data_IF_272315043746
#
_entry.id   IF_272315043746
#
_cell.length_a   1.000
_cell.length_b   1.000
_cell.length_c   1.000
_cell.angle_alpha   90.00
_cell.angle_beta   90.00
_cell.angle_gamma   90.00
#
_symmetry.space_group_name_H-M   'P 1'
#
loop_
_entity.id
_entity.type
_entity.pdbx_description
1 polymer ?
#
# COMPACT_ATOMS: atom_id res chain seq x y z
N UNK A 1 36.48 23.97 -9.58
CA UNK A 1 35.64 22.07 -9.62
C UNK A 1 36.43 21.11 -9.10
N UNK A 2 36.57 20.94 -8.13
CA UNK A 2 37.37 19.58 -7.25
C UNK A 2 36.90 18.76 -6.68
N UNK A 3 36.37 17.17 -7.41
CA UNK A 3 35.56 16.23 -7.35
C UNK A 3 36.77 15.60 -6.01
N UNK A 4 35.94 15.42 -5.03
CA UNK A 4 36.49 14.54 -4.05
C UNK A 4 36.00 13.41 -4.10
N UNK A 5 36.66 12.47 -4.21
CA UNK A 5 36.09 10.59 -4.00
C UNK A 5 36.25 10.58 -2.76
N UNK A 6 35.71 10.00 -1.84
CA UNK A 6 35.60 9.82 -0.49
C UNK A 6 35.37 7.80 -0.93
N UNK A 7 36.33 7.24 0.00
CA UNK A 7 36.63 5.64 -0.45
C UNK A 7 36.04 5.92 0.97
N UNK A 8 34.85 5.16 1.75
CA UNK A 8 34.28 4.39 2.95
C UNK A 8 35.02 2.74 3.58
N UNK A 9 35.84 2.67 3.41
CA UNK A 9 35.89 1.25 4.51
C UNK A 9 35.38 1.26 5.72
N UNK A 10 34.65 -0.12 5.17
CA UNK A 10 33.67 -0.64 6.42
C UNK A 10 34.20 -2.10 7.26
N UNK A 11 34.65 -1.80 8.29
CA UNK A 11 35.07 -2.63 9.64
C UNK A 11 33.68 -3.53 9.91
N UNK A 12 34.10 -4.41 9.86
CA UNK A 12 32.84 -5.60 10.40
C UNK A 12 33.65 -5.86 11.59
N UNK A 13 33.00 -6.05 12.79
CA UNK A 13 33.50 -6.92 14.02
C UNK A 13 32.42 -8.05 13.79
N UNK A 14 33.11 -8.77 14.08
CA UNK A 14 32.24 -10.22 14.17
C UNK A 14 32.28 -10.44 15.25
N UNK A 15 30.77 -10.63 15.94
CA UNK A 15 30.78 -11.19 17.39
C UNK A 15 30.04 -12.44 16.96
N UNK A 16 31.06 -13.68 17.51
CA UNK A 16 30.09 -15.24 17.48
C UNK A 16 29.43 -15.39 18.85
N UNK A 17 28.36 -15.24 18.35
CA UNK A 17 27.70 -15.41 19.85
C UNK A 17 26.61 -16.72 18.82
N UNK A 18 26.93 -18.52 19.39
CA UNK A 18 26.19 -19.18 18.77
C UNK A 18 24.34 -19.13 19.04
N UNK A 19 23.71 -18.56 18.08
CA UNK A 19 22.33 -18.59 17.95
C UNK A 19 21.90 -19.56 16.91
N UNK A 20 21.18 -20.90 17.18
CA UNK A 20 20.92 -21.33 16.51
C UNK A 20 20.05 -21.08 15.45
N UNK A 21 20.75 -21.16 13.90
CA UNK A 21 20.41 -20.08 12.78
C UNK A 21 19.41 -21.11 11.76
N UNK A 22 18.47 -20.40 11.92
CA UNK A 22 17.28 -20.40 11.09
C UNK A 22 17.68 -19.90 10.25
N UNK A 23 18.08 -20.89 8.85
CA UNK A 23 18.73 -20.39 7.80
C UNK A 23 18.12 -19.18 7.12
N UNK A 24 18.31 -18.23 6.52
CA UNK A 24 17.87 -17.11 5.68
C UNK A 24 17.41 -18.05 4.31
N UNK A 25 16.36 -17.56 3.99
CA UNK A 25 16.27 -17.90 2.46
C UNK A 25 17.80 -17.48 1.36
N UNK A 26 17.80 -18.27 0.69
CA UNK A 26 19.04 -17.79 -0.36
C UNK A 26 17.88 -16.64 -1.19
N UNK A 27 17.96 -15.31 -0.94
CA UNK A 27 17.41 -14.94 -2.01
C UNK A 27 19.37 -14.09 -3.11
N UNK A 28 18.64 -14.50 -4.74
CA UNK A 28 19.33 -14.17 -4.99
C UNK A 28 20.42 -12.91 -4.56
N UNK A 29 21.37 -12.58 -4.85
CA UNK A 29 22.93 -12.12 -4.30
C UNK A 29 22.71 -10.46 -4.74
N UNK A 30 22.02 -10.13 -5.97
CA UNK A 30 21.95 -8.89 -6.44
C UNK A 30 20.56 -8.28 -5.64
N UNK A 31 19.75 -9.01 -5.42
CA UNK A 31 18.69 -8.21 -4.90
C UNK A 31 19.21 -6.99 -3.92
N UNK A 32 18.33 -5.78 -4.36
CA UNK A 32 18.58 -4.72 -3.21
C UNK A 32 18.22 -4.75 -2.28
N UNK A 33 19.07 -4.99 -0.83
CA UNK A 33 18.23 -4.96 0.67
C UNK A 33 18.47 -3.72 1.11
N UNK A 34 17.58 -3.42 1.88
CA UNK A 34 17.48 -2.51 2.96
C UNK A 34 17.03 -3.52 4.04
N UNK A 35 17.97 -2.89 5.12
CA UNK A 35 18.45 -3.61 6.61
C UNK A 35 18.06 -2.37 7.55
N UNK A 36 16.55 -3.30 7.82
CA UNK A 36 16.07 -2.17 9.12
C UNK A 36 16.59 -2.35 10.54
N UNK A 37 16.75 -0.85 10.77
CA UNK A 37 17.47 -1.20 12.69
C UNK A 37 16.00 -0.55 13.18
N UNK A 38 14.97 -2.00 13.60
CA UNK A 38 13.87 -1.83 14.37
C UNK A 38 13.95 -1.03 15.20
N UNK A 39 15.08 -0.39 16.09
CA UNK A 39 15.48 0.14 17.55
C UNK A 39 15.52 1.55 17.02
N UNK A 40 16.07 1.80 15.79
CA UNK A 40 15.92 3.36 15.52
C UNK A 40 14.49 4.36 15.85
N UNK A 41 14.79 5.11 16.02
CA UNK A 41 13.20 6.17 16.16
C UNK A 41 13.94 7.74 15.74
N UNK A 42 13.92 7.61 15.00
CA UNK A 42 14.17 9.43 14.09
C UNK A 42 12.89 10.75 14.40
N UNK A 43 11.67 9.91 15.41
CA UNK A 43 10.81 11.10 15.50
C UNK A 43 10.82 12.72 16.25
N UNK A 44 12.39 12.79 16.52
CA UNK A 44 12.41 14.21 16.58
C UNK A 44 13.37 14.69 15.10
N UNK A 45 13.48 14.22 13.98
CA UNK A 45 14.00 14.59 13.02
C UNK A 45 12.61 15.20 12.11
N UNK A 46 12.15 15.87 11.86
CA UNK A 46 11.99 16.98 10.67
C UNK A 46 12.28 16.31 9.38
N UNK A 47 11.14 15.87 8.55
CA UNK A 47 11.45 15.32 7.16
C UNK A 47 12.00 16.39 6.02
N UNK A 48 11.39 16.98 6.04
CA UNK A 48 11.66 18.35 5.05
C UNK A 48 12.74 18.24 4.29
N UNK A 49 14.26 17.56 4.54
CA UNK A 49 15.27 17.27 3.84
C UNK A 49 15.45 16.22 3.60
N UNK A 50 14.09 15.32 3.03
CA UNK A 50 14.28 13.89 2.43
C UNK A 50 12.99 14.11 1.71
N UNK A 51 11.83 14.94 2.04
CA UNK A 51 10.43 15.17 1.36
C UNK A 51 9.93 16.45 1.39
N UNK A 52 9.92 17.26 0.51
CA UNK A 52 9.49 18.64 0.14
C UNK A 52 7.78 18.53 0.34
N UNK A 53 7.21 18.97 0.97
CA UNK A 53 5.70 19.65 0.61
C UNK A 53 5.97 20.13 -0.75
N UNK A 54 4.74 19.36 -1.56
CA UNK A 54 4.35 20.27 -2.48
C UNK A 54 3.22 20.88 -2.98
N UNK A 55 1.92 20.11 -2.72
CA UNK A 55 0.58 20.85 -2.38
C UNK A 55 -0.25 20.19 -1.78
N UNK A 56 -1.38 21.21 -1.74
CA UNK A 56 -2.87 19.81 -1.23
C UNK A 56 -3.73 19.97 -2.34
N UNK A 57 -4.96 18.93 -2.52
CA UNK A 57 -6.21 19.29 -3.15
C UNK A 57 -7.59 19.05 -2.00
N UNK A 58 -8.30 19.95 -2.18
CA UNK A 58 -9.62 19.78 -1.20
C UNK A 58 -10.64 19.22 -2.27
N UNK A 59 -10.83 17.59 -1.62
CA UNK A 59 -11.93 16.97 -2.52
C UNK A 59 -13.28 17.62 -2.07
N UNK A 60 -13.68 18.16 -3.27
CA UNK A 60 -15.23 18.83 -2.47
C UNK A 60 -16.46 17.70 -3.58
N UNK A 61 -17.14 16.52 -2.61
CA UNK A 61 -18.06 15.59 -3.10
C UNK A 61 -19.16 16.88 -3.52
N UNK A 62 -19.82 17.57 -3.41
CA UNK A 62 -20.75 18.49 -3.49
C UNK A 62 -21.67 17.86 -2.55
N UNK A 63 -22.74 18.41 -2.64
CA UNK A 63 -23.50 18.12 -1.21
C UNK A 63 -24.07 17.39 -0.78
N UNK A 64 -23.96 16.07 -1.78
CA UNK A 64 -25.04 14.84 -1.72
C UNK A 64 -24.83 13.75 -1.50
N UNK A 65 -22.82 13.77 -1.00
CA UNK A 65 -21.72 12.84 -1.11
C UNK A 65 -20.96 12.67 0.11
N UNK A 66 -20.96 11.84 0.80
CA UNK A 66 -19.89 11.99 2.18
C UNK A 66 -18.74 10.92 1.55
N UNK A 67 -17.53 11.52 1.57
CA UNK A 67 -16.28 10.37 1.54
C UNK A 67 -15.65 10.07 2.83
N UNK A 68 -16.26 8.73 3.15
CA UNK A 68 -15.69 8.43 4.20
C UNK A 68 -14.24 7.81 4.44
N UNK A 69 -13.78 6.67 5.09
CA UNK A 69 -12.33 6.86 4.63
C UNK A 69 -11.88 5.82 3.92
N UNK A 70 -10.83 6.58 3.39
CA UNK A 70 -10.31 6.91 2.35
C UNK A 70 -9.38 5.42 2.36
N UNK A 71 -9.69 3.91 1.18
CA UNK A 71 -9.44 2.93 1.21
C UNK A 71 -8.06 2.82 0.42
N UNK A 72 -8.27 3.47 -1.15
CA UNK A 72 -7.37 3.40 -1.97
C UNK A 72 -7.55 4.93 -2.73
N UNK A 73 -6.34 5.43 -3.27
CA UNK A 73 -5.91 6.67 -3.74
C UNK A 73 -5.64 5.98 -6.02
N UNK A 74 -5.78 7.22 -6.70
CA UNK A 74 -5.12 6.61 -8.11
C UNK A 74 -5.18 7.89 -8.83
N UNK A 75 -4.00 8.50 -9.35
CA UNK A 75 -4.08 9.62 -9.84
C UNK A 75 -3.51 8.98 -11.89
N UNK A 76 -4.88 9.53 -12.67
CA UNK A 76 -4.59 9.21 -13.80
C UNK A 76 -5.03 10.31 -14.73
N UNK A 77 -4.88 10.89 -15.99
CA UNK A 77 -4.65 12.11 -16.51
C UNK A 77 -5.17 13.02 -15.86
N UNK A 78 -3.89 13.56 -15.15
CA UNK A 78 -4.49 15.00 -14.21
C UNK A 78 -5.86 14.39 -12.90
N UNK A 79 -6.44 13.21 -12.96
CA UNK A 79 -7.55 13.44 -11.89
C UNK A 79 -7.18 12.52 -10.83
N UNK A 80 -7.80 12.64 -9.67
CA UNK A 80 -7.77 12.07 -8.89
C UNK A 80 -9.02 10.72 -8.27
N UNK A 81 -8.85 9.75 -8.30
CA UNK A 81 -9.51 8.31 -7.98
C UNK A 81 -9.29 8.27 -6.16
N UNK A 82 -10.53 8.15 -5.77
CA UNK A 82 -10.84 7.44 -4.47
C UNK A 82 -11.74 6.24 -4.62
N UNK A 83 -11.34 5.19 -3.78
CA UNK A 83 -12.10 4.23 -3.09
C UNK A 83 -12.56 5.21 -1.72
N UNK A 84 -13.69 4.79 -1.10
CA UNK A 84 -14.10 5.01 0.16
C UNK A 84 -14.98 4.10 0.61
N UNK A 85 -15.16 4.01 1.26
CA UNK A 85 -16.48 2.56 1.43
C UNK A 85 -16.76 1.58 0.70
N UNK A 86 -17.68 1.53 0.04
CA UNK A 86 -18.25 1.06 -0.80
C UNK A 86 -18.61 1.97 -2.02
N UNK A 87 -17.62 2.93 -2.68
CA UNK A 87 -18.17 3.86 -3.24
C UNK A 87 -16.67 4.40 -3.79
N UNK A 88 -16.75 4.54 -5.55
CA UNK A 88 -15.58 5.17 -5.95
C UNK A 88 -15.62 6.40 -6.81
N UNK A 89 -15.07 7.50 -6.51
CA UNK A 89 -14.99 8.58 -7.11
C UNK A 89 -14.10 8.94 -7.94
N UNK A 90 -14.00 9.83 -9.06
CA UNK A 90 -12.83 10.72 -10.18
C UNK A 90 -12.85 11.83 -9.60
N UNK A 91 -12.13 12.44 -9.36
CA UNK A 91 -12.00 14.00 -8.91
C UNK A 91 -11.37 14.28 -10.34
N UNK A 92 -11.49 15.52 -10.42
CA UNK A 92 -10.53 16.45 -11.36
C UNK A 92 -9.50 17.13 -10.75
N UNK A 93 -8.41 17.74 -11.07
CA UNK A 93 -7.18 18.47 -10.59
C UNK A 93 -7.41 19.85 -9.58
N UNK A 94 -8.57 19.83 -9.63
CA UNK A 94 -8.70 20.67 -8.54
C UNK A 94 -9.58 20.30 -7.41
N UNK A 95 -9.81 19.00 -7.39
CA UNK A 95 -10.86 19.02 -6.13
C UNK A 95 -12.27 18.42 -6.50
N UNK A 96 -12.52 18.55 -8.03
CA UNK A 96 -14.28 19.05 -7.88
C UNK A 96 -14.60 17.63 -8.68
N UNK A 97 -15.73 16.87 -7.67
CA UNK A 97 -16.27 15.59 -8.01
C UNK A 97 -16.67 15.84 -9.64
N UNK A 98 -16.23 14.85 -10.90
CA UNK A 98 -15.99 14.15 -12.06
C UNK A 98 -17.52 13.37 -11.97
N UNK A 99 -17.44 12.02 -11.24
CA UNK A 99 -18.46 11.35 -10.91
C UNK A 99 -17.92 10.21 -9.69
N UNK A 100 -19.26 9.87 -9.30
CA UNK A 100 -19.37 8.96 -7.88
C UNK A 100 -20.47 7.69 -8.47
N UNK A 101 -19.62 6.21 -8.32
CA UNK A 101 -20.09 4.55 -8.46
C UNK A 101 -20.41 4.44 -7.61
N UNK A 102 -21.72 4.35 -7.02
CA UNK A 102 -22.44 3.85 -5.93
C UNK A 102 -23.09 2.82 -6.27
N UNK A 103 -22.65 1.34 -6.98
CA UNK A 103 -23.52 0.11 -7.15
C UNK A 103 -23.68 -0.69 -6.05
N UNK A 104 -23.88 -0.18 -4.86
CA UNK A 104 -23.96 -1.34 -3.80
C UNK A 104 -25.15 -2.15 -3.95
N UNK A 105 -25.56 -3.19 -4.13
CA UNK A 105 -26.71 -3.87 -3.88
C UNK A 105 -27.03 -5.04 -3.88
N UNK A 106 -27.95 -6.41 -4.39
CA UNK A 106 -27.89 -7.69 -4.31
C UNK A 106 -28.18 -7.78 -6.07
N UNK A 107 -28.47 -6.93 -6.89
CA UNK A 107 -29.17 -7.34 -8.52
C UNK A 107 -27.30 -8.27 -8.87
N UNK A 108 -27.88 -8.26 -10.08
CA UNK A 108 -26.90 -9.36 -10.68
C UNK A 108 -25.53 -8.71 -11.30
N UNK A 109 -26.19 -6.76 -11.63
CA UNK A 109 -25.30 -6.17 -11.88
C UNK A 109 -24.90 -5.19 -10.54
N UNK A 110 -24.64 -5.61 -9.36
CA UNK A 110 -24.27 -4.52 -8.20
C UNK A 110 -23.46 -5.70 -7.21
N UNK A 111 -22.67 -4.92 -6.57
CA UNK A 111 -21.59 -5.91 -5.96
C UNK A 111 -21.95 -5.67 -4.16
N UNK A 112 -22.42 -6.25 -3.53
CA UNK A 112 -21.93 -6.47 -2.08
C UNK A 112 -21.30 -5.63 -1.03
N UNK A 113 -20.02 -5.90 -1.60
CA UNK A 113 -19.27 -5.19 -0.91
C UNK A 113 -17.85 -4.72 -2.03
N UNK A 114 -17.29 -3.34 -2.05
CA UNK A 114 -15.68 -3.36 -2.29
C UNK A 114 -15.19 -3.36 -2.21
N UNK A 115 -14.55 -4.82 -2.37
CA UNK A 115 -13.06 -5.24 -1.75
C UNK A 115 -11.71 -4.31 -2.38
N UNK A 116 -11.89 -4.12 -3.45
CA UNK A 116 -10.84 -3.19 -4.41
C UNK A 116 -11.41 -2.85 -5.16
N UNK A 117 -11.10 -1.89 -6.29
CA UNK A 117 -11.44 -1.05 -7.42
C UNK A 117 -10.07 -0.22 -8.05
N UNK A 118 -10.44 0.02 -9.47
CA UNK A 118 -9.31 0.27 -10.27
C UNK A 118 -10.23 1.18 -11.50
N UNK A 119 -9.70 2.55 -11.32
CA UNK A 119 -10.29 3.21 -12.47
C UNK A 119 -9.01 3.78 -13.94
N UNK A 120 -9.82 2.99 -14.86
CA UNK A 120 -9.61 3.57 -16.22
C UNK A 120 -10.28 4.39 -17.19
N UNK A 121 -9.66 4.59 -18.07
CA UNK A 121 -9.97 5.55 -19.14
C UNK A 121 -10.04 4.88 -20.59
N UNK A 122 -11.00 4.57 -21.17
CA UNK A 122 -11.19 3.76 -22.72
C UNK A 122 -11.82 5.19 -23.43
N UNK A 123 -12.77 5.18 -23.39
CA UNK A 123 -13.54 6.64 -24.29
C UNK A 123 -13.72 7.07 -23.20
N UNK A 124 -14.26 6.76 -22.27
CA UNK A 124 -14.99 7.48 -20.93
C UNK A 124 -14.30 6.68 -20.06
N UNK A 125 -14.31 7.46 -18.59
CA UNK A 125 -13.74 7.07 -17.57
C UNK A 125 -14.97 5.70 -17.09
N UNK A 126 -13.96 4.37 -16.34
CA UNK A 126 -14.90 3.80 -16.11
C UNK A 126 -14.08 2.90 -14.94
N UNK A 127 -15.00 2.83 -14.32
CA UNK A 127 -14.82 1.99 -12.70
C UNK A 127 -14.83 0.31 -12.59
N UNK A 128 -13.56 -0.22 -12.58
CA UNK A 128 -13.54 -2.05 -11.95
C UNK A 128 -14.22 -2.22 -10.65
N UNK A 129 -14.63 -2.71 -10.36
CA UNK A 129 -14.67 -3.11 -8.73
C UNK A 129 -15.03 -4.35 -8.61
N UNK A 130 -14.11 -4.99 -7.41
CA UNK A 130 -13.86 -6.43 -6.81
C UNK A 130 -14.56 -6.35 -6.12
N UNK A 131 -15.35 -7.53 -5.82
CA UNK A 131 -16.18 -7.65 -4.64
C UNK A 131 -15.56 -9.30 -4.42
N UNK A 132 -14.86 -9.74 -3.86
CA UNK A 132 -14.38 -11.03 -3.19
C UNK A 132 -16.13 -11.76 -2.35
N UNK A 133 -16.56 -11.39 -2.25
CA UNK A 133 -17.58 -11.98 -1.36
C UNK A 133 -18.58 -12.40 -2.16
N UNK A 134 -18.81 -11.89 -3.83
CA UNK A 134 -20.01 -12.38 -4.50
C UNK A 134 -19.02 -12.92 -5.79
N UNK A 135 -17.39 -13.28 -5.24
CA UNK A 135 -16.75 -13.47 -6.42
C UNK A 135 -16.66 -12.79 -8.09
N UNK A 136 -16.88 -11.90 -8.02
CA UNK A 136 -17.07 -10.40 -9.05
C UNK A 136 -16.49 -9.69 -9.09
N UNK A 137 -16.13 -9.64 -10.63
CA UNK A 137 -15.39 -8.05 -10.91
C UNK A 137 -16.09 -7.84 -11.93
N UNK A 138 -16.76 -6.49 -11.81
CA UNK A 138 -17.38 -5.74 -12.30
C UNK A 138 -16.91 -4.17 -13.01
N UNK A 139 -17.39 -3.87 -14.00
CA UNK A 139 -16.89 -2.95 -14.97
C UNK A 139 -18.33 -1.92 -14.96
N UNK A 140 -18.12 -0.88 -14.81
CA UNK A 140 -18.83 0.47 -14.44
C UNK A 140 -18.66 1.38 -15.64
N UNK A 141 -19.36 1.88 -16.32
CA UNK A 141 -19.20 3.45 -17.08
C UNK A 141 -19.91 4.46 -16.56
N UNK A 142 -20.22 5.67 -17.04
CA UNK A 142 -20.55 6.68 -16.84
C UNK A 142 -21.73 6.84 -16.58
N UNK A 143 -22.50 6.40 -17.23
CA UNK A 143 -24.24 6.05 -16.80
C UNK A 143 -24.15 5.09 -16.06
N UNK A 144 -23.12 4.55 -14.98
CA UNK A 144 -23.81 3.63 -13.84
C UNK A 144 -23.81 1.90 -14.50
N UNK A 145 -23.98 2.12 -15.70
CA UNK A 145 -24.09 0.65 -16.32
C UNK A 145 -22.91 -0.06 -16.08
N UNK A 146 -23.09 -1.43 -15.53
CA UNK A 146 -22.46 -2.63 -15.57
C UNK A 146 -21.89 -3.27 -17.09
N UNK A 147 -21.14 -2.92 -17.85
CA UNK A 147 -20.42 -3.24 -19.32
C UNK A 147 -19.77 -4.11 -19.19
N UNK A 148 -19.00 -4.64 -18.49
CA UNK A 148 -18.75 -6.13 -18.01
C UNK A 148 -18.93 -6.75 -16.49
N UNK A 149 -19.24 -8.19 -16.64
CA UNK A 149 -19.35 -8.96 -15.35
C UNK A 149 -18.41 -9.90 -15.34
N UNK A 150 -17.63 -10.20 -14.63
CA UNK A 150 -16.40 -11.80 -14.78
C UNK A 150 -17.00 -12.29 -13.82
N UNK A 151 -17.30 -13.57 -13.53
CA UNK A 151 -16.99 -14.30 -12.15
C UNK A 151 -15.25 -14.68 -12.07
N UNK A 152 -15.13 -14.67 -10.57
CA UNK A 152 -13.62 -14.65 -10.54
C UNK A 152 -13.46 -15.47 -9.26
N UNK A 153 -11.74 -15.63 -8.84
CA UNK A 153 -11.48 -16.36 -8.09
C UNK A 153 -12.51 -15.44 -6.80
N UNK A 154 -12.56 -16.35 -5.79
CA UNK A 154 -13.13 -15.44 -4.73
C UNK A 154 -11.84 -15.31 -3.26
N UNK A 155 -12.30 -14.53 -2.99
CA UNK A 155 -11.08 -14.13 -1.81
C UNK A 155 -9.99 -13.41 -1.55
N UNK A 156 -9.93 -12.88 -2.95
CA UNK A 156 -8.51 -11.75 -3.10
C UNK A 156 -8.97 -11.13 -2.15
N UNK A 157 -7.84 -10.33 -1.56
CA UNK A 157 -7.73 -8.90 -1.28
C UNK A 157 -6.92 -7.77 -2.36
N UNK A 158 -6.73 -7.86 -3.06
CA UNK A 158 -6.74 -7.09 -4.20
C UNK A 158 -6.34 -7.39 -5.70
N UNK A 159 -6.98 -6.49 -6.37
CA UNK A 159 -6.67 -6.49 -7.93
C UNK A 159 -5.75 -5.95 -8.73
N UNK A 160 -5.16 -5.96 -9.70
CA UNK A 160 -4.49 -5.56 -10.69
C UNK A 160 -4.73 -5.33 -12.26
N UNK A 161 -5.45 -5.13 -12.36
CA UNK A 161 -5.44 -4.94 -14.69
C UNK A 161 -4.19 -5.25 -14.64
N UNK A 162 -3.82 -5.62 -16.21
CA UNK A 162 -2.99 -6.15 -16.70
C UNK A 162 -2.83 -6.05 -18.22
N UNK A 163 -2.05 -5.77 -19.15
CA UNK A 163 -2.02 -5.85 -20.65
C UNK A 163 -2.69 -6.81 -20.93
N UNK A 164 -3.70 -7.02 -22.01
CA UNK A 164 -3.67 -8.20 -22.72
C UNK A 164 -5.20 -8.99 -21.63
N UNK A 165 -5.82 -8.18 -21.71
CA UNK A 165 -6.81 -8.81 -20.52
C UNK A 165 -6.79 -10.20 -19.04
N UNK A 166 -4.81 -9.74 -19.10
CA UNK A 166 -4.41 -10.09 -17.65
C UNK A 166 -4.81 -9.51 -16.65
N UNK A 167 -5.28 -10.43 -15.38
CA UNK A 167 -5.70 -9.85 -14.24
C UNK A 167 -4.72 -10.32 -12.57
N UNK A 168 -3.86 -9.95 -12.43
CA UNK A 168 -3.11 -10.15 -11.10
C UNK A 168 -4.23 -10.35 -10.03
N UNK A 169 -3.96 -10.72 -8.77
CA UNK A 169 -4.69 -10.79 -7.73
C UNK A 169 -3.64 -11.22 -6.49
N UNK A 170 -4.13 -10.65 -5.48
CA UNK A 170 -3.10 -10.67 -3.93
C UNK A 170 -3.94 -11.85 -3.35
N UNK A 171 -4.12 -12.38 -2.82
CA UNK A 171 -4.52 -13.65 -2.24
C UNK A 171 -4.59 -13.29 -0.93
N UNK A 172 -3.67 -12.57 0.10
CA UNK A 172 -2.98 -12.28 1.41
C UNK A 172 -3.60 -12.92 2.12
N UNK A 173 -2.71 -14.20 2.10
CA UNK A 173 -2.18 -15.73 2.80
C UNK A 173 -3.91 -16.18 3.25
N UNK A 174 -4.39 -16.30 2.05
CA UNK A 174 -6.78 -16.70 1.58
C UNK A 174 -6.82 -16.38 2.69
N UNK A 175 -8.07 -16.00 2.53
CA UNK A 175 -9.33 -15.71 3.65
C UNK A 175 -10.48 -16.42 3.39
N UNK A 176 -10.22 -17.62 2.70
CA UNK A 176 -11.64 -18.03 2.54
C UNK A 176 -11.44 -19.66 3.15
N UNK A 177 -12.69 -20.41 3.37
CA UNK A 177 -13.00 -22.12 3.91
C UNK A 177 -12.99 -23.07 2.18
N UNK A 178 -13.34 -22.08 1.46
CA UNK A 178 -13.26 -22.65 -0.23
C UNK A 178 -12.18 -22.45 -0.86
N UNK A 179 -11.08 -22.15 -0.38
CA UNK A 179 -10.03 -22.64 -1.25
C UNK A 179 -8.93 -24.17 -0.98
N UNK A 180 -9.01 -24.91 -1.94
CA UNK A 180 -8.26 -26.43 -2.14
C UNK A 180 -6.69 -25.69 -1.83
N UNK A 181 -6.33 -27.04 -0.97
CA UNK A 181 -5.10 -27.25 -0.57
C UNK A 181 -4.08 -26.99 -1.32
N UNK A 182 -4.53 -26.34 -2.68
CA UNK A 182 -3.48 -26.53 -3.95
C UNK A 182 -3.00 -25.04 -4.13
N UNK A 183 -3.65 -24.08 -3.07
CA UNK A 183 -3.81 -22.95 -3.18
C UNK A 183 -3.14 -21.92 -2.42
N UNK A 184 -1.89 -22.67 -1.80
CA UNK A 184 -1.85 -21.68 -0.62
C UNK A 184 -0.35 -20.61 -1.13
N UNK A 185 -1.14 -19.58 -2.42
CA UNK A 185 0.05 -18.95 -2.90
C UNK A 185 -0.81 -17.48 -2.82
N UNK A 186 0.59 -16.03 -2.65
CA UNK A 186 -0.06 -14.98 -2.38
C UNK A 186 -0.52 -14.04 -3.76
N UNK A 187 0.41 -14.77 -4.94
CA UNK A 187 0.10 -14.11 -6.01
C UNK A 187 -0.45 -15.04 -7.09
N UNK A 188 -1.43 -14.19 -7.69
CA UNK A 188 -2.23 -15.47 -9.02
C UNK A 188 -2.29 -14.06 -9.73
N UNK A 189 -2.21 -14.98 -11.17
CA UNK A 189 -2.50 -14.10 -12.16
C UNK A 189 -3.12 -15.14 -13.49
N UNK A 190 -4.29 -14.80 -13.55
CA UNK A 190 -5.87 -14.91 -14.69
C UNK A 190 -5.94 -14.45 -15.80
N UNK A 191 -6.35 -15.06 -17.14
CA UNK A 191 -6.32 -14.75 -18.46
C UNK A 191 -7.58 -14.25 -18.45
N UNK A 192 -8.46 -13.57 -19.41
CA UNK A 192 -9.65 -12.61 -19.59
C UNK A 192 -10.81 -14.21 -19.25
N UNK A 193 -10.29 -15.29 -19.64
CA UNK A 193 -11.35 -16.06 -19.46
C UNK A 193 -11.54 -17.06 -18.21
N UNK A 194 -10.70 -16.30 -17.30
CA UNK A 194 -10.81 -16.91 -15.95
C UNK A 194 -9.34 -18.39 -15.47
N UNK A 195 -8.71 -18.42 -16.32
CA UNK A 195 -7.85 -19.58 -16.87
C UNK A 195 -6.46 -18.78 -15.62
N UNK A 196 -6.31 -19.88 -14.64
CA UNK A 196 -5.05 -19.24 -13.57
C UNK A 196 -4.16 -19.77 -14.55
N UNK A 197 -3.05 -18.48 -15.22
CA UNK A 197 -1.76 -18.72 -15.84
C UNK A 197 -0.16 -18.70 -14.95
N UNK A 198 -0.21 -17.91 -13.83
CA UNK A 198 0.10 -17.74 -13.32
C UNK A 198 0.05 -18.16 -11.51
N UNK A 199 0.49 -18.88 -10.30
CA UNK A 199 0.48 -19.24 -8.97
C UNK A 199 2.27 -18.83 -8.49
N UNK A 200 2.26 -17.98 -7.50
CA UNK A 200 3.70 -17.86 -7.50
C UNK A 200 3.44 -17.10 -5.69
N UNK A 201 4.47 -16.96 -5.32
CA UNK A 201 4.75 -16.53 -3.78
C UNK A 201 4.09 -17.52 -2.81
N UNK A 202 4.81 -18.73 -2.55
CA UNK A 202 4.04 -19.69 -1.87
C UNK A 202 3.72 -18.86 -0.40
N UNK A 203 2.96 -19.44 0.31
CA UNK A 203 2.68 -19.28 1.80
C UNK A 203 2.46 -20.21 3.01
N UNK A 204 3.01 -20.36 4.27
CA UNK A 204 2.74 -22.22 4.77
C UNK A 204 1.14 -22.20 4.90
N UNK A 205 0.55 -23.17 4.97
CA UNK A 205 -0.94 -24.01 5.05
C UNK A 205 -1.03 -23.11 6.41
N UNK A 206 0.03 -23.05 7.24
CA UNK A 206 -0.57 -23.00 8.88
C UNK A 206 -0.74 -21.31 9.21
N UNK A 207 -0.60 -20.16 7.90
CA UNK A 207 -0.59 -18.87 7.73
C UNK A 207 -2.06 -18.73 6.81
N UNK A 208 -2.80 -19.91 6.79
CA UNK A 208 -3.82 -20.03 6.09
C UNK A 208 -5.25 -18.51 6.80
N UNK A 209 -5.54 -17.81 6.32
CA UNK A 209 -6.57 -16.48 7.07
C UNK A 209 -6.06 -16.09 7.82
N UNK A 210 -4.52 -16.31 8.50
CA UNK A 210 -4.26 -14.74 9.55
C UNK A 210 -3.83 -13.68 8.68
N UNK A 211 -4.20 -12.72 9.08
CA UNK A 211 -4.29 -10.94 8.77
C UNK A 211 -4.04 -10.57 9.79
N UNK A 212 -3.06 -9.28 9.52
CA UNK A 212 -3.08 -8.51 10.87
C UNK A 212 -4.15 -7.40 11.22
N UNK A 213 -4.19 -6.96 12.09
CA UNK A 213 -5.11 -5.86 12.35
C UNK A 213 -4.83 -4.86 11.47
N UNK A 214 -3.45 -4.41 10.98
CA UNK A 214 -2.70 -3.30 9.59
C UNK A 214 -3.03 -3.41 8.78
N UNK A 215 -3.41 -4.91 8.16
CA UNK A 215 -3.93 -4.85 6.92
C UNK A 215 -5.25 -4.33 6.40
N UNK A 216 -5.97 -3.94 7.01
CA UNK A 216 -7.51 -3.84 6.67
C UNK A 216 -7.52 -2.30 6.16
N UNK A 217 -7.66 -2.28 4.76
CA UNK A 217 -7.91 -1.25 4.09
C UNK A 217 -7.14 -0.69 2.96
N UNK A 218 -5.88 -1.53 3.53
CA UNK A 218 -4.95 -0.96 2.10
C UNK A 218 -4.25 -1.75 1.13
N UNK A 219 -4.07 -1.74 0.08
CA UNK A 219 -3.72 -2.59 -1.35
C UNK A 219 -2.56 -3.17 -1.25
N UNK A 220 -2.20 -4.37 -1.86
CA UNK A 220 -0.85 -4.81 -1.85
C UNK A 220 -0.14 -4.57 -3.19
N UNK A 221 -0.96 -3.81 -4.12
CA UNK A 221 -0.42 -3.44 -5.59
C UNK A 221 0.35 -1.96 -5.15
N UNK A 222 1.02 -1.66 -5.60
CA UNK A 222 1.49 -0.42 -6.00
C UNK A 222 1.86 -0.27 -7.61
N UNK A 223 1.22 1.31 -8.35
CA UNK A 223 2.13 1.45 -9.30
C UNK A 223 2.72 2.68 -9.30
N UNK A 224 4.06 2.17 -9.81
CA UNK A 224 4.43 3.77 -10.40
C UNK A 224 5.08 4.43 -11.48
N UNK A 225 4.39 4.85 -12.23
CA UNK A 225 4.19 4.60 -13.79
C UNK A 225 4.14 3.36 -14.76
N UNK A 226 5.00 3.25 -15.11
CA UNK A 226 4.81 1.73 -16.06
C UNK A 226 5.15 -0.08 -15.23
N UNK A 227 5.77 0.27 -13.73
CA UNK A 227 6.16 -0.30 -12.79
C UNK A 227 5.33 -0.69 -12.15
N UNK A 228 4.79 -2.29 -11.71
CA UNK A 228 3.75 -2.33 -11.17
C UNK A 228 4.67 -3.75 -9.82
N UNK A 229 4.35 -3.03 -8.66
CA UNK A 229 4.91 -3.78 -7.60
C UNK A 229 3.93 -4.03 -6.89
N UNK A 230 4.28 -5.62 -6.28
CA UNK A 230 3.43 -5.81 -4.97
C UNK A 230 4.09 -6.18 -3.74
N UNK A 231 3.44 -6.45 -2.53
CA UNK A 231 3.86 -6.60 -1.30
C UNK A 231 3.02 -7.87 -0.78
N UNK A 232 3.23 -9.05 -0.45
CA UNK A 232 2.64 -9.77 0.23
C UNK A 232 2.71 -10.13 1.44
N UNK A 233 1.63 -10.48 2.07
CA UNK A 233 1.44 -10.63 3.65
C UNK A 233 2.52 -11.27 4.22
N UNK A 234 3.18 -10.77 5.22
CA UNK A 234 3.93 -11.90 6.31
C UNK A 234 5.10 -12.19 5.07
N UNK A 235 5.37 -11.36 4.31
CA UNK A 235 6.67 -11.86 3.62
C UNK A 235 7.60 -10.18 3.18
N UNK A 236 8.94 -10.06 3.48
CA UNK A 236 9.69 -9.13 3.20
C UNK A 236 10.41 -8.63 2.01
N UNK A 237 9.64 -9.50 0.71
CA UNK A 237 10.17 -9.21 -0.53
C UNK A 237 8.84 -8.29 -1.40
N UNK A 238 9.38 -7.94 -1.49
CA UNK A 238 8.66 -6.74 -2.77
C UNK A 238 8.74 -7.09 -3.98
N UNK A 239 8.10 -7.50 -4.86
CA UNK A 239 7.48 -7.97 -6.26
C UNK A 239 7.17 -7.08 -7.29
N UNK A 240 8.04 -7.29 -8.34
CA UNK A 240 7.27 -6.38 -9.64
C UNK A 240 6.54 -7.79 -10.52
N UNK A 241 5.74 -6.91 -11.02
CA UNK A 241 4.79 -7.84 -11.86
C UNK A 241 4.98 -6.95 -13.11
N UNK A 242 4.65 -8.13 -14.09
CA UNK A 242 4.89 -7.16 -15.71
C UNK A 242 3.63 -7.09 -15.98
N UNK A 243 3.41 -6.31 -16.33
CA UNK A 243 2.15 -5.95 -17.34
C UNK A 243 1.52 -6.41 -18.22
N UNK A 244 2.56 -6.80 -18.98
CA UNK A 244 2.49 -7.88 -20.18
C UNK A 244 2.26 -9.55 -20.04
N UNK A 245 2.86 -10.04 -18.98
CA UNK A 245 2.87 -11.67 -19.12
C UNK A 245 2.52 -11.92 -18.05
N UNK A 246 1.82 -11.25 -17.00
CA UNK A 246 1.51 -11.11 -15.31
C UNK A 246 2.72 -12.26 -14.86
N UNK A 247 4.28 -12.13 -15.52
CA UNK A 247 5.16 -12.51 -13.89
C UNK A 247 5.70 -11.62 -13.50
N UNK A 248 6.26 -12.44 -12.13
CA UNK A 248 6.55 -11.58 -10.90
C UNK A 248 7.38 -12.19 -11.09
N UNK A 249 8.56 -11.36 -10.15
CA UNK A 249 10.20 -11.20 -9.68
C UNK A 249 10.49 -10.68 -8.66
N UNK A 250 11.41 -11.18 -7.47
CA UNK A 250 11.40 -10.04 -6.90
C UNK A 250 12.61 -9.29 -6.94
N UNK A 251 12.37 -8.33 -6.68
CA UNK A 251 13.19 -7.07 -6.89
C UNK A 251 13.72 -6.16 -5.48
N UNK A 252 13.03 -6.22 -4.23
CA UNK A 252 13.89 -5.56 -3.15
C UNK A 252 13.21 -6.42 -1.92
N UNK A 253 14.86 -6.77 -0.57
CA UNK A 253 13.94 -7.21 0.37
C UNK A 253 14.18 -5.79 1.55
N UNK A 254 13.09 -6.19 2.36
CA UNK A 254 13.53 -5.52 3.73
C UNK A 254 13.72 -6.59 4.90
N UNK A 255 15.11 -6.40 5.18
CA UNK A 255 15.79 -7.58 6.33
C UNK A 255 15.09 -6.82 7.64
N UNK A 256 14.09 -6.81 7.98
CA UNK A 256 13.96 -6.74 9.72
C UNK A 256 14.38 -7.22 10.95
N UNK A 257 15.49 -8.54 9.90
CA UNK A 257 16.36 -9.27 11.17
C UNK A 257 15.42 -10.61 11.05
N UNK A 258 15.94 -11.28 12.19
CA UNK A 258 16.20 -12.75 12.10
C UNK A 258 14.69 -13.58 12.77
N UNK A 259 14.25 -12.79 13.42
CA UNK A 259 13.13 -13.68 14.27
C UNK A 259 12.00 -13.47 13.93
N UNK A 260 11.69 -13.12 12.99
CA UNK A 260 10.26 -12.48 12.54
C UNK A 260 9.37 -13.87 11.80
N UNK A 261 8.08 -13.81 12.21
CA UNK A 261 7.62 -13.94 11.12
C UNK A 261 7.35 -14.26 9.90
N UNK A 262 7.29 -15.37 8.51
CA UNK A 262 7.49 -15.42 7.65
C UNK A 262 6.13 -16.38 6.94
N UNK A 263 5.71 -15.95 5.95
CA UNK A 263 4.78 -16.56 5.35
C UNK A 263 5.11 -17.96 4.80
N UNK A 264 6.36 -17.61 4.17
CA UNK A 264 7.20 -19.42 3.24
C UNK A 264 7.87 -20.23 4.65
N UNK A 265 8.04 -19.62 5.99
CA UNK A 265 8.91 -20.73 6.75
C UNK A 265 7.89 -22.14 7.37
N UNK A 266 7.66 -23.07 6.56
CA UNK A 266 7.04 -24.57 7.43
C UNK A 266 7.51 -24.75 8.32
N UNK A 267 8.10 -24.32 9.36
CA UNK A 267 8.90 -24.88 11.01
C UNK A 267 8.18 -23.13 11.67
N UNK A 268 7.81 -22.27 11.73
CA UNK A 268 7.63 -21.44 12.22
C UNK A 268 5.87 -21.60 12.81
N UNK A 269 6.43 -22.09 14.58
CA UNK A 269 5.03 -22.52 14.81
C UNK A 269 3.93 -21.63 15.07
N UNK A 270 2.75 -21.59 14.31
CA UNK A 270 1.63 -20.32 14.49
C UNK A 270 1.87 -19.90 15.93
N UNK A 271 1.84 -20.52 16.93
CA UNK A 271 1.82 -19.69 18.25
C UNK A 271 2.53 -18.80 18.19
N UNK A 272 4.05 -18.99 17.94
CA UNK A 272 5.11 -17.61 18.31
C UNK A 272 4.90 -16.62 17.24
N UNK A 273 4.01 -17.21 15.86
CA UNK A 273 2.99 -15.91 15.02
C UNK A 273 2.55 -14.99 15.71
N UNK A 274 1.28 -15.75 16.78
CA UNK A 274 0.52 -15.23 17.46
C UNK A 274 1.15 -14.35 18.82
N UNK A 275 1.83 -15.11 19.65
CA UNK A 275 3.40 -14.30 20.34
C UNK A 275 4.08 -12.68 19.51
N UNK A 276 4.74 -13.27 18.63
CA UNK A 276 4.91 -11.89 17.68
C UNK A 276 4.25 -10.92 17.22
N UNK A 277 2.53 -10.95 16.85
CA UNK A 277 1.32 -9.87 17.03
C UNK A 277 1.79 -9.40 18.39
N UNK A 278 2.31 -9.99 19.41
CA UNK A 278 2.48 -9.83 21.18
C UNK A 278 3.67 -8.61 20.80
N UNK A 279 3.88 -7.87 19.94
CA UNK A 279 4.88 -6.42 20.43
C UNK A 279 5.99 -6.14 20.18
N UNK A 280 6.69 -7.41 20.44
CA UNK A 280 8.09 -7.07 20.48
C UNK A 280 8.97 -7.46 18.97
N UNK A 281 8.44 -7.92 18.32
CA UNK A 281 8.67 -8.51 16.84
C UNK A 281 8.27 -7.32 15.67
N UNK A 282 9.37 -6.90 14.90
CA UNK A 282 8.73 -6.05 13.65
C UNK A 282 7.72 -7.29 12.81
N UNK A 283 6.68 -6.52 12.37
CA UNK A 283 5.89 -7.00 10.97
C UNK A 283 6.87 -6.61 9.96
N UNK A 284 6.39 -7.39 8.97
CA UNK A 284 7.00 -7.11 7.63
C UNK A 284 5.84 -6.11 7.27
N UNK A 285 6.60 -5.28 6.15
CA UNK A 285 5.97 -4.14 5.75
C UNK A 285 4.71 -4.36 5.26
N UNK A 286 3.69 -3.43 5.64
CA UNK A 286 2.21 -3.77 5.28
C UNK A 286 1.66 -2.46 4.23
N UNK A 287 2.91 -1.67 3.57
CA UNK A 287 2.71 -0.90 2.67
C UNK A 287 4.02 -0.51 2.10
N UNK A 288 4.25 -0.42 0.71
CA UNK A 288 5.69 0.15 0.00
C UNK A 288 5.08 0.96 -1.19
N UNK A 289 6.32 1.77 -1.34
CA UNK A 289 5.96 2.97 -2.21
C UNK A 289 6.86 3.21 -2.96
N UNK A 290 7.27 3.10 -3.94
CA UNK A 290 8.59 3.74 -4.88
C UNK A 290 8.24 5.15 -5.20
N UNK A 291 9.18 5.98 -4.84
CA UNK A 291 9.10 7.44 -5.32
C UNK A 291 10.60 7.87 -6.25
N UNK A 292 10.50 9.07 -6.99
CA UNK A 292 11.74 9.32 -7.72
C UNK A 292 13.12 8.95 -7.08
N UNK A 293 13.12 9.28 -5.60
CA UNK A 293 14.95 9.12 -5.60
C UNK A 293 14.67 8.30 -4.30
N UNK A 294 13.99 6.82 -4.22
CA UNK A 294 14.09 5.89 -3.19
C UNK A 294 12.41 5.36 -2.99
N UNK A 295 12.47 4.98 -1.55
CA UNK A 295 11.41 4.15 -1.07
C UNK A 295 11.10 4.35 0.45
N UNK A 296 9.59 4.49 0.55
CA UNK A 296 8.95 4.32 1.98
C UNK A 296 8.50 2.79 1.85
N UNK A 297 8.00 2.73 3.04
CA UNK A 297 7.50 1.26 3.52
C UNK A 297 7.15 1.81 4.91
N UNK A 298 5.64 1.19 5.39
CA UNK A 298 5.26 1.18 6.63
C UNK A 298 5.60 -0.35 7.17
N UNK A 299 6.10 -0.11 8.37
CA UNK A 299 5.73 -2.01 9.19
C UNK A 299 5.33 -1.28 10.88
N UNK A 300 5.28 -2.39 11.48
CA UNK A 300 4.86 -2.60 12.75
C UNK A 300 5.87 -3.01 13.27
N UNK A 301 5.99 -2.02 14.73
CA UNK A 301 6.99 -2.88 15.91
C UNK A 301 6.50 -2.24 16.85
N UNK A 302 6.32 -3.25 18.16
CA UNK A 302 6.06 -2.59 18.95
C UNK A 302 4.51 -2.01 19.44
N UNK A 303 3.50 -2.59 18.56
CA UNK A 303 2.39 -2.21 18.27
C UNK A 303 1.89 -0.70 17.63
N UNK A 304 3.22 -0.65 17.45
CA UNK A 304 2.85 1.40 16.42
C UNK A 304 3.68 0.69 14.95
N UNK A 305 2.49 1.14 13.83
CA UNK A 305 2.70 1.87 12.90
C UNK A 305 4.32 2.29 12.45
N UNK A 306 5.44 2.49 12.04
CA UNK A 306 6.48 2.89 11.55
C UNK A 306 6.50 3.53 10.33
N UNK A 307 7.28 4.58 9.59
CA UNK A 307 7.16 4.54 8.24
C UNK A 307 8.93 4.82 8.34
N UNK A 308 9.13 3.86 7.28
CA UNK A 308 10.29 3.89 6.83
C UNK A 308 10.84 4.72 4.90
N UNK A 309 11.86 5.33 5.41
CA UNK A 309 11.99 6.70 3.92
C UNK A 309 13.95 5.87 3.47
N UNK A 310 14.08 5.57 2.78
CA UNK A 310 15.19 5.08 2.00
C UNK A 310 15.73 5.44 0.70
N UNK A 311 16.82 6.38 0.75
CA UNK A 311 16.90 6.12 -0.74
C UNK A 311 17.31 5.00 -2.07
N UNK A 312 17.58 5.60 -3.55
CA UNK A 312 17.92 4.68 -3.90
C UNK A 312 18.93 3.15 -3.57
N UNK A 313 19.45 3.72 -2.74
CA UNK A 313 20.68 2.76 -2.79
C UNK A 313 20.36 1.92 -1.61
N UNK A 314 19.45 2.06 -0.97
CA UNK A 314 18.70 1.23 0.14
C UNK A 314 18.92 1.88 1.61
N UNK A 315 20.15 2.67 1.35
CA UNK A 315 20.23 3.78 2.74
C UNK A 315 19.01 4.41 3.52
N UNK A 316 18.78 3.93 4.85
CA UNK A 316 17.75 4.65 5.84
C UNK A 316 18.29 6.54 5.89
N UNK A 317 17.16 7.02 5.44
CA UNK A 317 17.06 8.22 5.63
C UNK A 317 16.13 8.91 6.89
N UNK A 318 15.41 8.59 7.29
CA UNK A 318 14.37 8.23 8.24
C UNK A 318 13.92 6.93 8.87
N UNK A 319 12.72 6.56 10.13
CA UNK A 319 12.11 5.74 10.67
C UNK A 319 11.61 6.32 11.93
N UNK A 320 10.77 6.05 11.92
CA UNK A 320 10.08 6.44 13.19
C UNK A 320 8.44 6.74 12.98
N UNK A 321 7.54 6.58 13.91
CA UNK A 321 6.19 6.31 14.12
C UNK A 321 5.78 7.95 14.11
N UNK A 322 6.27 9.00 13.86
CA UNK A 322 5.69 10.28 13.84
C UNK A 322 6.31 10.74 12.57
N UNK A 323 6.81 10.71 11.71
CA UNK A 323 7.18 11.25 10.09
C UNK A 323 6.43 13.09 10.12
N UNK A 324 6.91 13.84 10.04
CA UNK A 324 6.46 15.24 9.79
C UNK A 324 7.31 16.31 9.21
N UNK A 325 6.68 17.21 8.54
CA UNK A 325 7.40 18.27 8.00
C UNK A 325 7.51 19.32 9.24
N UNK A 326 8.43 20.51 9.02
CA UNK A 326 8.35 21.68 9.35
C UNK A 326 6.88 22.74 9.66
N UNK A 327 5.56 22.58 8.58
CA UNK A 327 4.47 22.64 9.03
C UNK A 327 3.84 21.87 10.19
N UNK A 328 4.23 20.34 10.08
CA UNK A 328 3.70 19.60 11.37
C UNK A 328 2.66 18.50 10.72
N UNK A 329 2.49 18.71 9.59
CA UNK A 329 1.77 17.59 8.80
C UNK A 329 2.51 16.56 9.23
N UNK A 330 1.49 15.58 9.73
CA UNK A 330 1.94 13.81 9.66
C UNK A 330 2.11 13.03 8.76
N UNK A 331 3.40 12.33 8.17
CA UNK A 331 3.09 11.94 6.78
C UNK A 331 2.29 10.35 7.12
N UNK A 332 0.77 10.22 6.75
CA UNK A 332 0.30 9.20 6.30
C UNK A 332 -0.36 8.40 4.92
N UNK A 333 0.86 7.90 4.77
CA UNK A 333 0.66 6.92 3.28
C UNK A 333 -0.53 6.53 2.80
N UNK A 334 -1.16 6.91 2.09
CA UNK A 334 -2.61 5.80 1.20
C UNK A 334 -1.67 4.76 0.85
N UNK A 335 -2.66 3.65 0.21
CA UNK A 335 -2.50 2.96 -0.90
C UNK A 335 -2.59 3.42 -2.08
N UNK A 336 -2.06 3.52 -2.88
CA UNK A 336 -2.15 4.52 -4.67
C UNK A 336 -1.74 4.32 -5.64
N UNK A 337 -2.38 4.46 -6.43
CA UNK A 337 -1.90 3.74 -8.10
C UNK A 337 -1.26 5.30 -8.91
N UNK A 338 -0.07 5.43 -9.42
CA UNK A 338 0.04 6.58 -9.93
C UNK A 338 0.54 6.37 -10.98
N UNK A 339 -0.50 6.65 -12.01
CA UNK A 339 -0.08 6.19 -13.47
C UNK A 339 0.26 6.96 -14.43
N UNK A 340 0.67 8.56 -13.70
CA UNK A 340 1.19 9.42 -14.20
C UNK A 340 2.19 9.90 -14.27
N UNK A 341 3.52 8.79 -13.15
CA UNK A 341 4.54 9.07 -12.64
C UNK A 341 4.68 10.53 -12.15
N UNK A 342 3.67 10.75 -11.23
CA UNK A 342 4.30 12.46 -11.16
C UNK A 342 5.28 12.44 -10.20
N UNK A 343 5.36 11.43 -9.43
CA UNK A 343 6.70 11.57 -8.75
C UNK A 343 6.37 12.03 -7.08
N UNK A 344 5.24 12.16 -7.06
CA UNK A 344 4.16 12.57 -5.51
C UNK A 344 4.23 11.49 -4.38
N UNK A 345 4.26 11.36 -3.21
CA UNK A 345 4.21 10.52 -2.43
C UNK A 345 3.07 11.34 -1.49
N UNK A 346 1.94 10.86 -1.75
CA UNK A 346 0.71 11.21 -1.42
C UNK A 346 -0.14 10.51 0.12
N UNK A 347 -0.60 11.44 0.88
CA UNK A 347 -0.90 11.43 2.02
C UNK A 347 -2.20 12.08 2.15
N UNK A 348 -3.32 11.46 3.00
CA UNK A 348 -5.04 12.50 2.79
C UNK A 348 -5.03 12.44 4.61
N UNK A 349 -5.65 13.59 4.65
CA UNK A 349 -5.93 14.17 6.25
C UNK A 349 -7.61 14.37 6.16
N UNK A 350 -8.38 14.13 7.25
CA UNK A 350 -9.87 14.27 7.33
C UNK A 350 -9.76 15.47 8.56
N UNK A 351 -10.81 16.16 8.22
CA UNK A 351 -10.57 17.15 9.19
C UNK A 351 -10.38 16.67 10.87
N UNK A 352 -10.64 15.81 11.11
CA UNK A 352 -10.01 15.41 13.11
C UNK A 352 -8.61 15.27 12.38
N UNK A 353 -8.20 14.74 11.60
CA UNK A 353 -6.72 14.61 11.29
C UNK A 353 -5.80 15.73 11.56
N UNK A 354 -6.43 17.04 11.35
CA UNK A 354 -6.26 18.19 10.71
C UNK A 354 -6.10 19.11 11.89
N UNK A 355 -6.82 18.85 12.72
CA UNK A 355 -7.05 19.50 13.96
C UNK A 355 -5.95 18.45 15.27
N UNK A 356 -5.77 17.29 15.05
CA UNK A 356 -4.91 16.59 15.73
C UNK A 356 -3.64 16.67 15.23
N UNK A 357 -3.47 17.36 14.14
CA UNK A 357 -1.66 17.55 13.76
C UNK A 357 -1.42 19.10 14.14
N UNK A 358 -2.47 19.93 13.96
CA UNK A 358 -2.36 21.97 15.05
C UNK A 358 -1.67 21.56 16.38
N UNK A 359 -2.49 20.20 16.76
CA UNK A 359 -2.15 20.39 18.62
C UNK A 359 -0.89 19.50 19.00
N UNK A 360 -0.89 18.58 17.93
CA UNK A 360 0.95 18.06 18.35
C UNK A 360 2.00 18.96 17.27
N UNK A 361 1.93 19.31 16.44
CA UNK A 361 2.79 20.33 15.69
C UNK A 361 3.06 21.21 16.33
N UNK A 362 2.15 22.23 17.00
CA UNK A 362 2.70 23.47 17.86
C UNK A 362 3.31 22.99 19.54
N UNK A 363 3.11 21.78 19.83
CA UNK A 363 4.09 21.04 20.92
C UNK A 363 5.14 20.51 20.74
N UNK A 364 5.42 20.20 19.27
CA UNK A 364 6.80 20.53 18.64
C UNK A 364 7.22 21.47 18.36
N UNK A 365 7.05 22.60 18.11
CA UNK A 365 7.63 23.75 17.79
C UNK A 365 7.24 24.27 16.46
N UNK A 366 6.04 23.13 15.45
CA UNK A 366 6.44 23.52 14.26
C UNK A 366 5.51 24.61 13.60
N UNK A 367 5.66 25.02 12.27
CA UNK A 367 4.72 26.00 12.20
C UNK A 367 3.29 25.45 11.53
N UNK A 368 2.16 26.32 12.53
CA UNK A 368 0.86 25.85 11.85
C UNK A 368 0.30 26.62 11.18
N UNK A 369 0.93 27.16 10.09
CA UNK A 369 -0.08 27.97 9.40
C UNK A 369 -0.62 27.45 8.24
N UNK A 370 -0.22 26.68 7.63
CA UNK A 370 -0.83 25.49 6.67
C UNK A 370 -2.15 24.92 6.78
N UNK A 371 -1.80 24.36 8.20
CA UNK A 371 -2.94 23.42 9.02
C UNK A 371 -4.04 24.18 9.42
N UNK A 372 -3.70 26.17 9.42
CA UNK A 372 -4.72 26.67 10.12
C UNK A 372 -5.12 26.84 8.75
N UNK A 373 -4.67 27.28 7.84
CA UNK A 373 -5.35 27.49 6.77
C UNK A 373 -6.40 25.93 6.25
N UNK A 374 -5.77 25.49 6.41
CA UNK A 374 -6.29 23.96 5.87
C UNK A 374 -7.70 24.39 6.53
N UNK A 375 -7.90 23.99 7.48
CA UNK A 375 -8.93 23.85 8.89
C UNK A 375 -9.89 25.14 8.86
N UNK A 376 -9.86 25.94 8.12
CA UNK A 376 -10.91 26.95 7.68
C UNK A 376 -11.55 26.68 6.69
N UNK A 377 -10.67 26.16 5.58
CA UNK A 377 -11.07 25.77 3.64
C UNK A 377 -12.20 24.53 4.32
N UNK A 378 -11.88 23.76 5.06
CA UNK A 378 -12.45 22.87 5.57
C UNK A 378 -13.77 23.20 6.59
N UNK A 379 -13.47 24.06 6.74
CA UNK A 379 -15.10 24.49 7.89
C UNK A 379 -15.57 25.19 7.07
N UNK A 380 -15.47 25.81 6.25
CA UNK A 380 -16.17 26.93 4.74
C UNK A 380 -16.78 25.77 4.19
N UNK A 381 -15.92 24.73 3.32
CA UNK A 381 -16.82 23.78 2.62
C UNK A 381 -17.59 21.86 3.70
N UNK A 382 -17.48 22.52 4.70
CA UNK A 382 -18.47 21.55 5.49
C UNK A 382 -19.69 22.33 6.01
N UNK A 383 -20.80 21.85 5.21
CA UNK A 383 -22.13 22.24 5.28
C UNK A 383 -22.63 21.58 6.88
N UNK A 384 -23.16 22.22 7.16
CA UNK A 384 -23.36 21.78 8.97
C UNK A 384 -24.58 20.77 9.18
#
# INVERSE_FOLDING_TARGET
MKRTSFVAIAFSVVFSGCVSSASRPDYPTDLLTITVDVGRNDDGKLIDSILEFSHYVILDPQQEVLIGKIKKLQLLDGHIGVASENKAYVFDSTGRLVHCWDRQGRGPNEYLQMTDMEIGREKDWVCHVYDKNAGKLLTYDMDDKAVSVKEMIPHAKAFKLLGDGLIAFNMGNGSSTFLQKEDYFNYRCIDSFGKTRISAVPFNKQMFGLSTQYDKGKSFFYRYGEQIYMSAQHNDTIYQVSDTSGRITPCLVFDLGVERPRADDENYPISNYQKGLGGEKPEVPVAFYKFPNGYLAEYTYDFRPYVLIANEQGEILYTGNSARDKNGVLLRPVPYLDFDNSGYLISYFSPVNIEADKKIGRRKGCDSALLDELSLKVSENSNP
#
